data_IF_812865284170
#
_entry.id   IF_812865284170
#
_cell.length_a   1.000
_cell.length_b   1.000
_cell.length_c   1.000
_cell.angle_alpha   90.00
_cell.angle_beta   90.00
_cell.angle_gamma   90.00
#
_symmetry.space_group_name_H-M   'P 1'
#
loop_
_entity.id
_entity.type
_entity.pdbx_description
1 polymer ?
#
# COMPACT_ATOMS: atom_id res chain seq x y z
N UNK A 1 -8.70 -16.73 16.71
CA UNK A 1 -8.08 -15.47 15.73
C UNK A 1 -8.63 -14.35 17.10
N UNK A 2 -7.38 -13.34 17.66
CA UNK A 2 -8.10 -12.50 18.31
C UNK A 2 -8.37 -10.94 17.78
N UNK A 3 -8.98 -10.19 17.80
CA UNK A 3 -9.54 -9.13 17.18
C UNK A 3 -10.11 -9.03 16.23
N UNK A 4 -10.27 -7.54 14.95
CA UNK A 4 -11.02 -7.53 14.10
C UNK A 4 -10.37 -8.38 12.97
N UNK A 5 -11.35 -9.24 12.53
CA UNK A 5 -10.65 -9.83 11.08
C UNK A 5 -11.28 -9.38 9.84
N UNK A 6 -10.62 -8.83 9.05
CA UNK A 6 -10.59 -7.76 7.49
C UNK A 6 -10.25 -9.07 6.87
N UNK A 7 -11.09 -9.05 5.94
CA UNK A 7 -11.36 -10.40 4.56
C UNK A 7 -10.49 -9.48 3.00
N UNK A 8 -9.39 -10.38 2.59
CA UNK A 8 -9.37 -9.50 1.30
C UNK A 8 -9.74 -10.59 0.09
N UNK A 9 -11.39 -10.92 0.29
CA UNK A 9 -11.93 -11.59 -0.77
C UNK A 9 -12.04 -10.47 -1.72
N UNK A 10 -11.84 -11.01 -3.08
CA UNK A 10 -12.25 -10.37 -4.34
C UNK A 10 -11.18 -9.16 -4.38
N UNK A 11 -10.16 -9.30 -3.66
CA UNK A 11 -8.89 -8.35 -4.12
C UNK A 11 -7.51 -8.79 -4.27
N UNK A 12 -7.33 -10.01 -4.24
CA UNK A 12 -6.46 -10.78 -4.22
C UNK A 12 -5.55 -10.65 -5.59
N UNK A 13 -5.92 -9.92 -6.33
CA UNK A 13 -4.85 -9.32 -7.55
C UNK A 13 -4.02 -8.75 -7.44
N UNK A 14 -4.87 -7.60 -6.76
CA UNK A 14 -3.77 -6.48 -6.16
C UNK A 14 -2.34 -6.78 -5.44
N UNK A 15 -2.52 -8.01 -4.66
CA UNK A 15 -1.30 -8.43 -3.44
C UNK A 15 -0.68 -9.33 -4.69
N UNK A 16 -1.26 -10.22 -5.19
CA UNK A 16 -0.28 -11.20 -6.22
C UNK A 16 0.23 -10.47 -7.24
N UNK A 17 -0.30 -9.25 -7.83
CA UNK A 17 0.53 -8.89 -8.93
C UNK A 17 1.83 -7.87 -8.95
N UNK A 18 1.21 -7.33 -7.42
CA UNK A 18 2.30 -6.14 -6.71
C UNK A 18 3.54 -7.42 -5.91
N UNK A 19 2.87 -8.47 -5.54
CA UNK A 19 4.03 -9.11 -4.76
C UNK A 19 4.84 -10.00 -5.89
N UNK A 20 4.67 -10.04 -6.91
CA UNK A 20 5.05 -10.55 -8.04
C UNK A 20 5.77 -9.75 -8.90
N UNK A 21 5.61 -8.68 -8.94
CA UNK A 21 6.01 -7.21 -9.52
C UNK A 21 7.44 -6.86 -8.86
N UNK A 22 7.23 -6.59 -7.89
CA UNK A 22 8.16 -5.69 -6.60
C UNK A 22 9.56 -6.84 -6.67
N UNK A 23 10.55 -5.98 -6.78
CA UNK A 23 11.90 -6.34 -5.99
C UNK A 23 12.37 -6.69 -4.58
N UNK A 24 12.68 -7.65 -4.81
CA UNK A 24 12.89 -7.89 -3.21
C UNK A 24 13.47 -6.69 -1.92
N UNK A 25 14.54 -6.21 -2.63
CA UNK A 25 14.75 -5.08 -1.51
C UNK A 25 13.48 -3.70 -1.42
N UNK A 26 12.02 -3.66 -2.31
CA UNK A 26 11.40 -3.30 -2.16
C UNK A 26 10.11 -2.97 -0.73
N UNK A 27 10.35 -1.75 -0.43
CA UNK A 27 9.30 -1.89 1.02
C UNK A 27 7.79 -1.31 0.80
N UNK A 28 7.06 -2.34 1.35
CA UNK A 28 5.64 -2.47 1.71
C UNK A 28 5.25 -2.08 2.57
N UNK A 29 3.78 -1.39 2.73
CA UNK A 29 2.94 -0.97 4.30
C UNK A 29 1.42 -1.02 3.30
N UNK A 30 0.78 -1.46 4.35
CA UNK A 30 -0.61 -2.11 4.02
C UNK A 30 -1.95 -1.21 4.75
N UNK A 31 -3.02 -1.27 4.86
CA UNK A 31 -4.02 -1.12 5.93
C UNK A 31 -4.18 -2.23 6.66
N UNK A 32 -5.24 -2.43 7.29
CA UNK A 32 -5.69 -3.34 8.14
C UNK A 32 -6.01 -4.92 7.71
N UNK A 33 -5.80 -4.77 6.22
CA UNK A 33 -6.02 -5.80 5.26
C UNK A 33 -4.87 -6.40 4.82
N UNK A 34 -3.75 -6.74 6.07
CA UNK A 34 -2.44 -6.81 5.93
C UNK A 34 -1.61 -8.41 5.49
N UNK A 35 -3.05 -9.58 5.38
CA UNK A 35 -2.24 -10.99 5.63
C UNK A 35 -1.83 -11.12 4.20
N UNK A 36 -2.96 -10.70 2.82
CA UNK A 36 -2.95 -10.84 1.41
C UNK A 36 -1.30 -10.40 1.41
N UNK A 37 -1.00 -8.84 1.15
CA UNK A 37 0.14 -8.25 1.27
C UNK A 37 1.39 -8.47 1.68
N UNK A 38 0.89 -8.96 3.06
CA UNK A 38 2.09 -9.65 4.27
C UNK A 38 2.83 -11.07 3.62
N UNK A 39 1.83 -12.00 2.88
CA UNK A 39 2.16 -13.10 1.90
C UNK A 39 2.61 -13.06 1.00
N UNK A 40 2.37 -12.07 0.10
CA UNK A 40 2.87 -12.03 -1.36
C UNK A 40 4.20 -11.71 -1.33
N UNK A 41 4.81 -10.76 -0.19
CA UNK A 41 6.13 -10.36 -0.02
C UNK A 41 6.96 -11.71 0.42
N UNK A 42 6.51 -12.43 0.67
CA UNK A 42 7.20 -14.32 1.26
C UNK A 42 7.09 -14.48 2.55
N UNK A 43 6.43 -13.89 3.30
CA UNK A 43 6.46 -14.37 4.42
C UNK A 43 5.76 -15.33 4.76
N UNK A 44 6.36 -16.16 5.77
CA UNK A 44 5.70 -17.41 6.06
C UNK A 44 4.64 -17.68 6.31
N UNK A 45 3.58 -18.71 5.28
CA UNK A 45 2.45 -18.93 6.27
C UNK A 45 1.81 -19.43 7.07
N UNK A 46 2.87 -20.06 7.96
CA UNK A 46 3.03 -20.73 9.05
C UNK A 46 3.44 -19.50 10.01
N UNK A 47 4.22 -18.81 10.18
CA UNK A 47 4.40 -17.47 10.66
C UNK A 47 3.12 -16.77 10.83
N UNK A 48 2.46 -16.25 9.51
CA UNK A 48 1.30 -15.41 9.36
C UNK A 48 -0.22 -15.74 9.90
N UNK A 49 -0.51 -17.31 10.21
CA UNK A 49 -1.26 -18.14 10.46
C UNK A 49 -1.09 -18.01 12.36
N UNK A 50 0.22 -18.17 12.86
CA UNK A 50 0.36 -18.30 14.04
C UNK A 50 0.39 -17.41 14.94
N UNK A 51 0.49 -15.73 14.12
CA UNK A 51 0.22 -14.68 14.33
C UNK A 51 -1.25 -14.52 14.59
N UNK A 52 -2.38 -14.50 13.82
CA UNK A 52 -3.64 -14.33 13.76
C UNK A 52 -3.77 -15.37 14.94
N UNK A 53 -3.39 -16.34 15.32
CA UNK A 53 -3.63 -17.59 16.32
C UNK A 53 -3.60 -16.82 17.73
N UNK A 54 -2.60 -15.23 18.34
CA UNK A 54 -1.94 -15.41 18.95
C UNK A 54 -0.90 -16.20 19.20
N UNK A 55 -0.19 -16.97 18.75
CA UNK A 55 0.97 -18.06 19.16
C UNK A 55 2.02 -17.13 19.10
N UNK A 56 3.40 -17.60 19.62
CA UNK A 56 4.58 -17.30 20.27
C UNK A 56 5.66 -17.20 19.15
N UNK A 57 5.34 -18.50 18.18
CA UNK A 57 5.65 -18.39 16.83
C UNK A 57 5.47 -17.83 15.54
N UNK A 58 4.19 -16.72 15.72
CA UNK A 58 3.86 -15.64 14.69
C UNK A 58 4.73 -15.01 14.68
N UNK A 59 4.52 -14.15 13.28
CA UNK A 59 5.53 -13.14 13.04
C UNK A 59 6.37 -12.06 14.16
N UNK A 60 5.43 -11.38 14.95
CA UNK A 60 4.81 -10.66 16.24
C UNK A 60 4.82 -11.39 17.56
N UNK A 61 5.04 -12.56 17.11
CA UNK A 61 5.01 -13.12 18.71
C UNK A 61 3.30 -13.34 19.26
N UNK A 62 2.80 -13.46 18.05
CA UNK A 62 1.39 -13.21 18.54
C UNK A 62 0.64 -11.70 19.12
N UNK A 63 1.10 -10.49 18.66
CA UNK A 63 1.23 -9.41 19.63
C UNK A 63 0.12 -8.45 18.73
N UNK A 64 0.26 -8.60 17.17
CA UNK A 64 -0.26 -7.63 16.17
C UNK A 64 -1.79 -8.41 15.67
N UNK A 65 -1.86 -9.94 15.77
CA UNK A 65 -3.04 -9.86 15.13
C UNK A 65 -2.97 -9.85 13.53
N UNK A 66 -4.00 -9.98 13.31
CA UNK A 66 -4.46 -9.62 11.59
C UNK A 66 -4.46 -8.47 11.28
N UNK A 67 -4.29 -7.48 12.26
CA UNK A 67 -4.71 -6.11 11.63
C UNK A 67 -2.89 -5.23 11.48
N UNK A 68 -1.97 -5.74 12.42
CA UNK A 68 -1.01 -5.30 12.82
C UNK A 68 0.44 -6.18 12.53
N UNK A 69 0.90 -6.92 11.08
CA UNK A 69 1.13 -7.76 10.55
C UNK A 69 2.52 -6.75 10.37
N UNK A 70 3.84 -7.60 10.57
CA UNK A 70 4.98 -7.09 10.04
C UNK A 70 6.06 -7.81 9.86
N UNK A 71 6.80 -7.78 8.68
CA UNK A 71 8.11 -8.79 7.98
C UNK A 71 9.32 -8.20 7.28
N UNK A 72 10.05 -7.33 8.70
CA UNK A 72 11.08 -6.72 7.85
C UNK A 72 11.72 -7.39 6.89
N UNK A 73 12.53 -8.49 7.13
CA UNK A 73 13.24 -9.14 6.27
C UNK A 73 12.89 -9.69 4.65
N UNK A 74 11.49 -9.64 4.52
CA UNK A 74 10.77 -9.23 3.27
C UNK A 74 10.05 -7.76 2.93
N UNK A 75 10.31 -6.65 3.63
CA UNK A 75 10.56 -5.75 3.08
C UNK A 75 8.84 -5.50 3.80
N UNK A 76 8.26 -5.86 4.36
CA UNK A 76 6.85 -5.40 5.22
C UNK A 76 7.21 -5.03 6.09
N UNK A 77 7.15 -3.66 5.89
CA UNK A 77 7.65 -2.59 7.01
C UNK A 77 6.25 -2.41 8.09
N UNK A 78 4.85 -2.90 7.72
CA UNK A 78 3.78 -3.12 8.33
C UNK A 78 2.37 -2.69 8.28
N UNK A 79 1.70 -3.49 8.37
CA UNK A 79 -0.01 -3.40 8.51
C UNK A 79 -0.41 -2.34 9.56
N UNK A 80 -1.77 -1.50 9.04
CA UNK A 80 -2.11 -0.74 10.13
C UNK A 80 -3.56 -0.60 10.24
N UNK A 81 -3.64 -0.60 11.46
CA UNK A 81 -5.31 -0.37 12.16
C UNK A 81 -5.82 0.92 12.14
N UNK A 82 -4.96 1.77 12.10
CA UNK A 82 -5.47 3.43 11.83
C UNK A 82 -5.19 3.81 10.39
N UNK A 83 -6.43 4.12 10.19
CA UNK A 83 -7.02 4.37 8.86
C UNK A 83 -5.97 5.27 8.37
N UNK A 84 -5.05 5.23 7.39
CA UNK A 84 -4.50 6.25 6.71
C UNK A 84 -2.95 6.96 7.39
N UNK A 85 -2.43 6.21 8.17
CA UNK A 85 -1.66 6.69 9.01
C UNK A 85 -0.17 6.51 8.66
N UNK A 86 -0.07 4.97 7.94
CA UNK A 86 0.87 4.43 7.16
C UNK A 86 1.05 5.70 5.86
N UNK A 87 0.89 6.57 5.13
CA UNK A 87 0.85 7.09 4.34
C UNK A 87 2.10 8.36 5.02
N UNK A 88 2.21 8.62 5.38
CA UNK A 88 3.03 9.66 5.94
C UNK A 88 4.25 8.75 6.49
N UNK A 89 4.52 7.41 6.59
CA UNK A 89 5.33 6.92 6.97
C UNK A 89 5.78 6.14 5.76
N UNK A 90 5.25 5.86 4.69
CA UNK A 90 5.68 5.53 3.77
C UNK A 90 6.65 6.29 2.83
N UNK A 91 5.97 7.54 3.03
CA UNK A 91 7.24 8.61 2.74
C UNK A 91 8.65 8.85 3.17
N UNK A 92 8.58 8.89 4.33
CA UNK A 92 9.61 8.61 5.15
C UNK A 92 10.63 7.30 5.07
N UNK A 93 9.66 5.97 4.51
CA UNK A 93 10.38 5.14 3.83
C UNK A 93 11.12 5.58 2.80
N UNK A 94 10.95 5.97 1.75
CA UNK A 94 10.92 6.59 0.85
C UNK A 94 11.99 7.54 0.70
N UNK A 95 11.45 8.66 1.63
CA UNK A 95 12.76 9.58 1.81
C UNK A 95 14.08 8.35 2.55
N UNK A 96 14.04 7.64 2.94
CA UNK A 96 14.92 6.84 3.88
C UNK A 96 16.39 6.43 2.55
N UNK A 97 15.38 5.65 1.29
CA UNK A 97 16.22 5.16 0.05
C UNK A 97 16.31 6.64 -0.78
N UNK A 98 15.98 7.53 -0.85
CA UNK A 98 16.89 8.52 -1.39
C UNK A 98 17.93 9.47 -0.35
N UNK A 99 17.79 9.30 0.87
CA UNK A 99 18.90 9.83 1.43
C UNK A 99 20.09 8.55 1.28
N UNK A 100 19.94 7.21 1.17
CA UNK A 100 21.20 6.52 1.00
C UNK A 100 21.51 6.44 -0.36
N UNK A 101 21.06 7.38 -1.33
CA UNK A 101 21.17 7.20 -2.90
C UNK A 101 20.80 5.66 -3.53
N UNK A 102 19.95 5.16 -2.76
CA UNK A 102 19.50 4.17 -3.46
C UNK A 102 18.14 3.81 -4.40
N UNK A 103 17.79 2.79 -5.13
CA UNK A 103 16.89 3.29 -6.13
C UNK A 103 15.77 2.36 -5.81
N UNK A 104 15.51 2.34 -4.31
CA UNK A 104 14.13 1.47 -3.50
C UNK A 104 13.30 1.99 -3.73
N UNK A 105 12.09 1.56 -3.91
CA UNK A 105 10.59 2.32 -3.80
C UNK A 105 10.16 1.21 -2.87
N UNK A 106 9.07 2.61 -2.47
CA UNK A 106 8.52 2.32 -1.24
C UNK A 106 6.85 2.11 -2.00
N UNK A 107 5.90 1.28 -1.98
CA UNK A 107 4.70 0.43 -2.18
C UNK A 107 3.74 1.06 -0.90
N UNK A 108 2.81 1.58 -0.64
CA UNK A 108 1.69 2.22 -0.33
C UNK A 108 0.37 1.79 -0.45
N UNK A 109 -0.24 0.62 0.24
CA UNK A 109 -1.44 0.20 -0.37
C UNK A 109 -2.21 0.78 1.11
N UNK A 110 -3.44 1.00 0.53
CA UNK A 110 -4.49 2.17 1.61
C UNK A 110 -5.86 1.73 0.59
N UNK A 111 -7.08 1.83 1.46
CA UNK A 111 -8.54 1.63 1.11
C UNK A 111 -8.99 3.34 0.48
N UNK A 112 -10.25 3.45 -0.35
CA UNK A 112 -10.53 4.38 -0.53
C UNK A 112 -11.13 5.44 0.60
N UNK A 113 -11.65 5.07 1.67
CA UNK A 113 -11.72 5.71 2.73
C UNK A 113 -10.56 6.53 3.33
N UNK A 114 -9.26 5.63 3.09
CA UNK A 114 -8.39 7.00 3.52
C UNK A 114 -8.11 8.18 3.06
N UNK A 115 -8.83 8.27 2.28
CA UNK A 115 -8.62 9.58 1.43
C UNK A 115 -9.25 10.45 1.97
N UNK A 116 -10.12 10.55 2.72
CA UNK A 116 -10.35 11.69 3.48
C UNK A 116 -10.42 12.23 4.23
N UNK A 117 -9.04 11.82 5.09
CA UNK A 117 -8.54 11.98 5.81
C UNK A 117 -7.22 12.96 5.15
N UNK A 118 -6.99 14.13 6.66
CA UNK A 118 -5.67 15.29 6.14
C UNK A 118 -4.57 14.50 6.48
N UNK A 119 -3.86 13.09 6.77
CA UNK A 119 -3.02 12.51 6.21
C UNK A 119 -2.44 12.21 5.02
N UNK A 120 -3.47 11.81 4.24
CA UNK A 120 -3.64 11.35 2.66
C UNK A 120 -3.18 12.71 1.84
N UNK A 121 -3.57 14.00 2.19
CA UNK A 121 -3.50 14.79 1.46
C UNK A 121 -1.81 15.62 1.55
N UNK A 122 -1.66 15.34 2.89
CA UNK A 122 0.02 15.79 3.25
C UNK A 122 1.03 14.97 2.69
N UNK A 123 0.49 13.40 2.74
CA UNK A 123 1.17 12.19 2.33
C UNK A 123 1.58 12.72 0.84
N UNK A 124 0.82 12.73 -0.26
CA UNK A 124 0.84 13.15 -0.91
C UNK A 124 1.50 14.13 -1.57
N UNK A 125 1.45 15.73 -1.14
CA UNK A 125 1.69 16.98 -1.35
C UNK A 125 3.21 16.71 -0.88
N UNK A 126 3.66 16.39 -0.11
CA UNK A 126 4.89 15.92 0.45
C UNK A 126 5.89 14.81 -0.22
N UNK A 127 5.50 13.42 -0.92
CA UNK A 127 6.05 13.06 -1.54
C UNK A 127 6.35 13.81 -3.29
N UNK A 128 4.95 14.37 -3.86
CA UNK A 128 5.52 15.16 -5.10
C UNK A 128 6.47 16.20 -4.71
N UNK A 129 6.49 17.01 -3.77
CA UNK A 129 7.74 18.21 -3.04
C UNK A 129 9.15 17.43 -3.18
N UNK A 130 8.84 16.50 -2.27
CA UNK A 130 10.11 16.09 -2.28
C UNK A 130 10.59 14.61 -3.43
N UNK A 131 9.83 14.60 -4.38
CA UNK A 131 9.86 13.37 -5.33
C UNK A 131 10.75 11.99 -4.51
N UNK A 132 9.71 11.61 -3.91
CA UNK A 132 9.89 10.76 -3.39
C UNK A 132 9.46 9.59 -3.73
N UNK A 133 10.46 8.21 -3.69
CA UNK A 133 10.12 6.91 -4.78
C UNK A 133 9.20 6.00 -3.92
N UNK A 134 7.56 6.77 -4.04
CA UNK A 134 6.87 6.00 -3.12
C UNK A 134 5.42 5.87 -4.17
N UNK A 135 4.94 4.81 -4.28
CA UNK A 135 3.35 4.61 -4.98
C UNK A 135 2.62 4.33 -4.00
N UNK A 136 1.29 5.06 -3.97
CA UNK A 136 0.30 4.90 -3.27
C UNK A 136 -0.86 4.07 -3.89
N UNK A 137 -1.05 2.92 -3.42
CA UNK A 137 -1.75 2.33 -4.07
C UNK A 137 -3.36 2.03 -3.47
N UNK A 138 -4.15 2.23 -4.13
CA UNK A 138 -5.58 2.65 -3.30
C UNK A 138 -6.53 1.43 -3.57
N UNK A 139 -6.84 0.74 -2.85
CA UNK A 139 -7.55 -0.22 -3.17
C UNK A 139 -9.50 0.29 -2.90
N UNK A 140 -9.78 0.43 -4.16
CA UNK A 140 -11.34 1.27 -3.99
C UNK A 140 -12.31 -0.27 -3.87
N UNK A 141 -12.41 -0.06 -2.85
CA UNK A 141 -13.74 -1.53 -2.91
C UNK A 141 -15.12 -0.84 -2.72
N UNK A 142 -15.40 0.54 -2.89
CA UNK A 142 -16.39 1.16 -2.71
C UNK A 142 -17.10 1.27 -1.32
N UNK A 143 -16.24 1.13 -0.61
CA UNK A 143 -16.95 1.09 0.72
C UNK A 143 -16.15 1.54 1.91
N UNK A 144 -16.46 2.39 2.42
CA UNK A 144 -15.97 3.01 3.58
C UNK A 144 -16.50 2.50 4.91
N UNK A 145 -16.22 1.30 5.75
CA UNK A 145 -16.80 0.46 6.57
C UNK A 145 -18.05 -0.10 6.01
N UNK A 146 -19.23 0.49 6.66
CA UNK A 146 -20.33 0.42 5.90
C UNK A 146 -21.12 1.44 4.97
N UNK A 147 -20.27 2.54 5.05
CA UNK A 147 -20.66 3.89 4.01
C UNK A 147 -20.28 3.12 2.73
N UNK A 148 -21.15 3.52 1.73
CA UNK A 148 -20.86 3.50 0.15
C UNK A 148 -20.06 5.03 -0.11
N UNK A 149 -18.92 5.11 -0.52
CA UNK A 149 -17.82 5.62 -0.72
C UNK A 149 -18.73 7.33 -1.29
N UNK A 150 -19.36 7.20 -2.47
CA UNK A 150 -20.04 7.94 -2.98
C UNK A 150 -20.79 9.27 -2.45
N UNK A 151 -21.49 8.43 -1.11
CA UNK A 151 -22.13 9.64 -0.09
C UNK A 151 -21.32 10.24 0.71
N UNK A 152 -19.60 10.55 0.49
CA UNK A 152 -18.99 10.88 1.64
C UNK A 152 -17.55 11.37 0.77
N UNK A 153 -17.41 10.64 -0.55
CA UNK A 153 -16.72 11.63 -1.54
C UNK A 153 -16.80 11.96 -2.44
N UNK A 154 -16.56 13.22 -2.67
CA UNK A 154 -17.15 14.30 -4.19
C UNK A 154 -16.45 14.00 -5.27
N UNK A 155 -15.33 13.27 -5.49
CA UNK A 155 -15.55 12.41 -6.85
C UNK A 155 -14.84 10.96 -7.11
N UNK A 156 -14.90 10.91 -8.66
CA UNK A 156 -15.51 9.45 -8.99
C UNK A 156 -14.30 8.58 -8.46
N UNK A 157 -13.08 8.89 -8.67
CA UNK A 157 -12.10 8.37 -8.36
C UNK A 157 -11.27 8.63 -7.01
N UNK A 158 -11.54 8.36 -5.56
CA UNK A 158 -11.07 8.67 -4.48
C UNK A 158 -9.96 9.12 -4.18
N UNK A 159 -8.66 8.38 -4.83
CA UNK A 159 -7.47 8.96 -4.54
C UNK A 159 -7.01 9.47 -5.95
N UNK A 160 -6.75 8.71 -7.44
CA UNK A 160 -6.45 9.09 -8.67
C UNK A 160 -7.44 10.48 -9.25
N UNK A 161 -8.26 10.97 -8.66
CA UNK A 161 -9.14 11.92 -9.22
C UNK A 161 -8.64 13.17 -8.32
N UNK A 162 -7.33 13.14 -7.16
CA UNK A 162 -7.05 13.82 -6.52
C UNK A 162 -5.70 14.09 -6.49
N UNK A 163 -4.51 13.09 -7.31
CA UNK A 163 -3.52 13.34 -7.73
C UNK A 163 -3.13 14.24 -8.77
N UNK A 164 -3.72 14.51 -9.78
CA UNK A 164 -3.16 15.63 -10.20
C UNK A 164 -3.00 16.91 -10.13
N UNK A 165 -4.11 16.93 -8.73
CA UNK A 165 -3.91 17.57 -7.60
C UNK A 165 -2.12 18.73 -6.94
N UNK A 166 -1.93 17.36 -6.94
CA UNK A 166 -0.46 17.17 -6.33
C UNK A 166 0.81 17.20 -7.76
N UNK A 167 0.47 16.77 -8.38
CA UNK A 167 0.72 17.15 -9.95
C UNK A 167 1.79 15.37 -10.11
N UNK A 168 0.51 14.23 -9.44
CA UNK A 168 1.17 13.04 -9.48
C UNK A 168 0.92 12.14 -10.44
N UNK A 169 0.84 11.45 -11.23
CA UNK A 169 0.18 10.67 -12.22
C UNK A 169 -0.83 9.85 -11.73
N UNK A 170 -2.22 10.13 -12.44
CA UNK A 170 -3.03 8.81 -12.11
C UNK A 170 -3.22 7.64 -13.23
N UNK A 171 -3.32 7.08 -12.37
CA UNK A 171 -3.69 5.44 -13.04
C UNK A 171 -5.07 4.76 -12.44
N UNK A 172 -5.79 4.46 -13.68
CA UNK A 172 -7.09 3.65 -12.47
C UNK A 172 -6.70 2.26 -14.02
N UNK A 173 -6.63 1.22 -12.71
CA UNK A 173 -6.81 -0.15 -13.45
C UNK A 173 -7.86 -1.11 -12.61
N UNK A 174 -8.29 -2.18 -13.70
CA UNK A 174 -9.25 -3.17 -12.64
C UNK A 174 -8.18 -4.05 -11.90
N UNK A 175 -8.68 -3.53 -10.43
CA UNK A 175 -7.85 -4.24 -9.77
C UNK A 175 -8.54 -5.74 -9.19
N UNK A 176 -9.20 -6.38 -9.92
CA UNK A 176 -9.64 -7.70 -10.42
C UNK A 176 -8.36 -8.87 -11.38
N UNK A 177 -8.09 -7.93 -12.15
CA UNK A 177 -7.20 -8.29 -13.25
C UNK A 177 -5.89 -8.98 -13.04
N UNK A 178 -5.71 -9.95 -12.36
CA UNK A 178 -3.96 -9.78 -12.15
C UNK A 178 -2.68 -9.29 -13.25
N UNK A 179 -3.45 -9.73 -14.45
CA UNK A 179 -2.09 -9.19 -15.15
C UNK A 179 -2.34 -7.88 -15.94
N UNK A 180 -3.32 -6.69 -15.60
CA UNK A 180 -2.80 -5.64 -15.82
C UNK A 180 -2.22 -5.34 -14.33
N UNK A 181 -2.68 -5.30 -13.48
CA UNK A 181 -2.09 -5.08 -11.79
C UNK A 181 -1.01 -5.24 -11.82
N UNK A 182 -0.44 -6.68 -12.52
CA UNK A 182 1.04 -7.10 -12.77
C UNK A 182 1.63 -6.07 -13.39
N UNK A 183 1.46 -5.53 -14.72
CA UNK A 183 2.06 -4.90 -15.88
C UNK A 183 2.09 -3.59 -15.07
N UNK A 184 0.81 -2.62 -14.82
CA UNK A 184 0.53 -1.45 -13.66
C UNK A 184 2.10 -1.65 -13.01
N UNK A 185 2.58 -2.32 -11.89
CA UNK A 185 3.38 -2.78 -10.66
C UNK A 185 4.54 -2.46 -11.65
N UNK A 186 4.68 -3.07 -12.42
CA UNK A 186 6.30 -3.51 -13.14
C UNK A 186 6.41 -1.79 -13.72
N UNK A 187 5.85 -1.65 -14.33
CA UNK A 187 5.86 -0.24 -15.17
C UNK A 187 6.25 1.38 -13.75
N UNK A 188 5.87 1.02 -12.65
CA UNK A 188 5.63 2.10 -11.75
C UNK A 188 6.93 1.70 -10.50
N UNK A 189 7.15 0.36 -10.60
CA UNK A 189 8.23 0.22 -10.03
C UNK A 189 9.70 0.08 -10.80
N UNK A 190 9.94 0.19 -11.71
CA UNK A 190 11.07 0.33 -12.74
C UNK A 190 11.47 1.47 -13.07
N UNK A 191 10.09 2.93 -12.83
CA UNK A 191 10.06 3.82 -13.19
C UNK A 191 11.73 5.11 -12.37
N UNK A 192 12.61 5.26 -13.15
CA UNK A 192 13.71 6.21 -13.04
C UNK A 192 12.77 7.14 -11.97
N UNK A 193 12.73 7.59 -10.70
CA UNK A 193 12.02 8.53 -10.25
C UNK A 193 13.79 9.52 -10.41
N UNK A 194 13.17 10.62 -11.60
CA UNK A 194 13.79 11.44 -11.17
C UNK A 194 14.82 12.10 -12.69
N UNK A 195 14.12 10.83 -13.76
CA UNK A 195 15.25 11.42 -14.87
C UNK A 195 14.06 12.05 -16.06
N UNK A 196 12.90 11.75 -16.02
CA UNK A 196 11.85 11.83 -17.19
C UNK A 196 11.24 13.12 -16.81
N UNK A 197 11.18 13.66 -15.80
CA UNK A 197 9.92 14.44 -15.43
C UNK A 197 8.52 14.12 -15.19
N UNK A 198 8.32 12.79 -15.13
CA UNK A 198 7.12 12.40 -15.20
C UNK A 198 7.32 11.34 -14.08
N UNK A 199 6.70 12.12 -12.52
CA UNK A 199 6.99 11.41 -11.41
C UNK A 199 5.91 10.36 -11.55
N UNK A 200 6.39 9.00 -11.59
CA UNK A 200 5.28 7.97 -11.36
C UNK A 200 4.93 7.78 -9.75
N UNK A 201 5.33 8.96 -8.91
CA UNK A 201 4.95 8.53 -7.03
C UNK A 201 3.28 9.38 -7.37
N UNK A 202 2.62 8.45 -7.88
CA UNK A 202 1.06 8.58 -7.52
C UNK A 202 0.06 7.51 -6.89
N UNK A 203 -1.04 7.85 -6.65
CA UNK A 203 -1.57 6.86 -6.43
C UNK A 203 -2.33 5.67 -7.27
N UNK A 204 -2.92 4.24 -7.17
CA UNK A 204 -2.97 3.87 -8.13
C UNK A 204 -4.20 2.92 -7.85
N UNK A 205 -5.31 3.10 -8.51
CA UNK A 205 -6.58 2.06 -8.09
C UNK A 205 -6.34 1.15 -8.52
#
# INVERSE_FOLDING_TARGET
VRGTSHLSLGMEAVSAGFGAAMRDDAYSLASYRGPAHTLSRGASMEGVIAELLGRDNGLMRGKGGSMHLVDVDNGMLGSYGIVGSHLPIANGAAWSAQLRGSDQVTVCFFGDGGTNIGAFHEALNLAAVWKLPVVFVCENNLYMEYTPIDLVTAVEHPAASRASSYGLEEIVIDGNDVDEVYTCAQRVGNSDFGDTGEDVSGPRE
#
